data_IF_831836322739
#
_entry.id   IF_831836322739
#
_cell.length_a   1.000
_cell.length_b   1.000
_cell.length_c   1.000
_cell.angle_alpha   90.00
_cell.angle_beta   90.00
_cell.angle_gamma   90.00
#
_symmetry.space_group_name_H-M   'P 1'
#
loop_
_entity.id
_entity.type
_entity.pdbx_description
1 polymer ?
#
# COMPACT_ATOMS: atom_id res chain seq x y z
N UNK A 1 -56.94 -24.82 -38.64
CA UNK A 1 -56.19 -24.40 -38.20
C UNK A 1 -54.97 -24.33 -38.40
N UNK A 2 -54.15 -23.16 -39.02
CA UNK A 2 -53.09 -22.84 -39.14
C UNK A 2 -51.84 -22.72 -38.27
N UNK A 3 -51.11 -23.95 -38.04
CA UNK A 3 -49.86 -23.83 -37.45
C UNK A 3 -49.15 -22.98 -38.38
N UNK A 4 -48.77 -21.93 -38.71
CA UNK A 4 -47.78 -20.98 -39.15
C UNK A 4 -46.46 -22.08 -38.78
N UNK A 5 -45.91 -22.60 -39.87
CA UNK A 5 -44.62 -22.77 -40.11
C UNK A 5 -43.81 -21.71 -39.76
N UNK A 6 -43.43 -20.86 -38.64
CA UNK A 6 -41.90 -20.28 -38.56
C UNK A 6 -40.93 -20.81 -39.00
N UNK A 7 -39.96 -20.41 -40.72
CA UNK A 7 -39.08 -21.10 -40.87
C UNK A 7 -38.07 -20.75 -40.51
N UNK A 8 -37.55 -22.02 -39.52
CA UNK A 8 -35.96 -21.70 -38.83
C UNK A 8 -34.76 -21.34 -39.80
N UNK A 9 -34.71 -21.11 -40.76
CA UNK A 9 -33.92 -20.72 -41.59
C UNK A 9 -33.89 -18.91 -41.42
N UNK A 10 -34.93 -18.04 -41.24
CA UNK A 10 -35.47 -17.07 -41.18
C UNK A 10 -35.06 -16.20 -39.68
N UNK A 11 -35.14 -17.27 -38.85
CA UNK A 11 -35.16 -16.96 -37.49
C UNK A 11 -33.22 -16.76 -37.34
N UNK A 12 -32.75 -17.60 -37.84
CA UNK A 12 -30.99 -17.93 -38.05
C UNK A 12 -30.58 -16.77 -38.52
N UNK A 13 -31.26 -16.68 -39.99
CA UNK A 13 -30.77 -15.39 -40.47
C UNK A 13 -30.67 -14.11 -40.12
N UNK A 14 -31.85 -13.74 -39.23
CA UNK A 14 -32.08 -12.68 -38.43
C UNK A 14 -31.26 -12.03 -37.39
N UNK A 15 -30.80 -13.62 -36.50
CA UNK A 15 -29.94 -13.32 -35.53
C UNK A 15 -28.33 -13.09 -36.04
N UNK A 16 -28.37 -14.26 -37.58
CA UNK A 16 -26.48 -13.45 -37.96
C UNK A 16 -26.74 -12.05 -38.14
N UNK A 17 -27.48 -11.23 -38.33
CA UNK A 17 -27.71 -9.75 -38.87
C UNK A 17 -27.69 -8.92 -37.50
N UNK A 18 -28.12 -9.19 -37.10
CA UNK A 18 -28.75 -8.43 -35.54
C UNK A 18 -27.41 -8.65 -34.55
N UNK A 19 -26.73 -9.66 -34.47
CA UNK A 19 -25.58 -9.94 -33.47
C UNK A 19 -24.47 -8.74 -34.40
N UNK A 20 -23.93 -8.98 -34.89
CA UNK A 20 -22.99 -8.25 -35.73
C UNK A 20 -23.29 -6.32 -35.57
N UNK A 21 -24.61 -6.42 -35.93
CA UNK A 21 -25.17 -5.07 -35.61
C UNK A 21 -25.10 -4.43 -33.90
N UNK A 22 -25.52 -5.20 -33.73
CA UNK A 22 -25.75 -4.92 -31.65
C UNK A 22 -23.81 -4.97 -31.55
N UNK A 23 -22.70 -5.50 -32.05
CA UNK A 23 -21.72 -4.88 -31.58
C UNK A 23 -21.25 -4.30 -32.08
N UNK A 24 -21.42 -3.51 -33.47
CA UNK A 24 -21.11 -2.25 -34.14
C UNK A 24 -21.41 -1.28 -33.07
N UNK A 25 -23.00 -1.09 -32.69
CA UNK A 25 -24.04 -0.13 -32.28
C UNK A 25 -23.29 0.24 -30.72
N UNK A 26 -22.97 -0.85 -29.92
CA UNK A 26 -22.44 -0.74 -28.62
C UNK A 26 -20.68 -0.29 -28.90
N UNK A 27 -19.76 -0.44 -29.94
CA UNK A 27 -18.52 0.45 -30.46
C UNK A 27 -19.02 1.50 -31.02
N UNK A 28 -19.88 1.70 -32.03
CA UNK A 28 -20.12 2.88 -32.25
C UNK A 28 -20.54 4.09 -31.13
N UNK A 29 -21.55 3.91 -30.34
CA UNK A 29 -21.97 4.30 -29.29
C UNK A 29 -20.90 4.64 -28.14
N UNK A 30 -19.58 3.84 -27.76
CA UNK A 30 -18.88 4.33 -27.44
C UNK A 30 -17.85 5.07 -27.92
N UNK A 31 -17.76 5.48 -29.29
CA UNK A 31 -16.92 6.38 -30.48
C UNK A 31 -17.94 7.97 -30.15
N UNK A 32 -18.98 7.90 -30.36
CA UNK A 32 -19.89 8.74 -30.58
C UNK A 32 -19.62 9.77 -29.30
N UNK A 33 -19.72 8.40 -28.06
CA UNK A 33 -19.53 8.94 -26.49
C UNK A 33 -18.38 10.18 -26.15
N UNK A 34 -17.54 9.51 -26.75
CA UNK A 34 -16.42 9.97 -26.87
C UNK A 34 -15.87 11.23 -27.63
N UNK A 35 -16.62 11.52 -28.76
CA UNK A 35 -16.45 12.27 -29.53
C UNK A 35 -17.46 13.75 -28.86
N UNK A 36 -18.81 13.31 -28.32
CA UNK A 36 -19.59 14.37 -27.89
C UNK A 36 -18.50 14.40 -26.07
N UNK A 37 -18.15 14.15 -25.49
CA UNK A 37 -17.57 14.90 -24.30
C UNK A 37 -16.09 15.47 -24.95
N UNK A 38 -15.84 15.44 -25.42
CA UNK A 38 -14.46 15.66 -26.12
C UNK A 38 -13.00 15.39 -25.05
N UNK A 39 -13.42 13.89 -25.08
CA UNK A 39 -12.52 13.67 -24.00
C UNK A 39 -10.93 13.74 -24.83
N UNK A 40 -10.15 15.08 -24.61
CA UNK A 40 -8.92 14.86 -25.31
C UNK A 40 -7.81 13.91 -24.28
N UNK A 41 -7.25 12.86 -24.67
CA UNK A 41 -6.27 12.11 -24.46
C UNK A 41 -5.06 13.08 -23.81
N UNK A 42 -4.59 13.79 -24.58
CA UNK A 42 -3.52 14.90 -23.97
C UNK A 42 -3.52 15.50 -22.89
N UNK A 43 -5.10 16.02 -22.47
CA UNK A 43 -5.32 16.35 -20.87
C UNK A 43 -5.44 15.21 -20.20
N UNK A 44 -5.92 14.47 -20.53
CA UNK A 44 -5.64 13.00 -19.42
C UNK A 44 -4.38 12.19 -19.15
N UNK A 45 -3.71 12.23 -20.35
CA UNK A 45 -1.87 11.89 -20.18
C UNK A 45 -1.43 13.72 -19.30
N UNK A 46 -1.76 14.58 -19.31
CA UNK A 46 -1.12 15.45 -18.52
C UNK A 46 -1.81 15.59 -17.45
N UNK A 47 -3.03 15.63 -17.05
CA UNK A 47 -3.43 15.26 -15.90
C UNK A 47 -3.21 14.24 -14.86
N UNK A 48 -2.74 12.83 -15.48
CA UNK A 48 -2.33 11.66 -15.28
C UNK A 48 -0.80 11.88 -14.60
N UNK A 49 0.20 12.86 -15.60
CA UNK A 49 1.22 12.62 -15.10
C UNK A 49 1.77 14.03 -14.30
N UNK A 50 0.54 14.87 -14.27
CA UNK A 50 0.61 15.55 -12.99
C UNK A 50 0.24 15.34 -11.90
N UNK A 51 -0.92 14.06 -11.62
CA UNK A 51 -1.09 13.30 -10.57
C UNK A 51 0.07 12.37 -10.12
N UNK A 52 0.98 11.73 -11.20
CA UNK A 52 2.20 10.91 -11.29
C UNK A 52 2.97 11.82 -10.27
N UNK A 53 3.50 13.39 -10.86
CA UNK A 53 4.52 14.15 -10.61
C UNK A 53 4.07 14.33 -9.31
N UNK A 54 2.63 14.62 -8.32
CA UNK A 54 2.15 15.19 -7.52
C UNK A 54 2.90 13.78 -6.53
N UNK A 55 2.37 12.48 -6.68
CA UNK A 55 2.54 11.44 -6.25
C UNK A 55 4.10 10.46 -6.02
N UNK A 56 4.73 11.43 -7.20
CA UNK A 56 6.62 11.51 -7.09
C UNK A 56 6.97 12.40 -5.84
N UNK A 57 6.57 13.41 -5.80
CA UNK A 57 6.20 14.11 -4.93
C UNK A 57 6.35 13.74 -3.27
N UNK A 58 5.66 12.95 -3.37
CA UNK A 58 4.52 11.92 -2.00
C UNK A 58 5.05 10.41 -1.80
N UNK A 59 6.40 10.48 -2.57
CA UNK A 59 7.12 9.19 -2.67
C UNK A 59 8.05 9.11 -1.27
N UNK A 60 8.28 8.22 -0.28
CA UNK A 60 9.03 8.19 0.91
C UNK A 60 9.92 7.43 0.63
N UNK A 61 11.22 8.20 0.81
CA UNK A 61 12.85 7.81 0.65
C UNK A 61 12.90 6.89 1.99
N UNK A 62 14.06 6.01 1.69
CA UNK A 62 14.57 5.17 2.62
C UNK A 62 15.65 5.49 2.63
N UNK A 63 16.96 5.96 3.68
CA UNK A 63 18.47 5.96 3.75
C UNK A 63 18.47 5.90 5.08
N UNK A 64 20.30 5.33 5.23
CA UNK A 64 20.67 5.35 6.71
C UNK A 64 21.40 6.42 6.61
N UNK A 65 21.27 6.41 8.29
CA UNK A 65 22.18 8.39 8.76
C UNK A 65 23.06 7.66 10.25
N UNK A 66 24.41 7.85 10.31
CA UNK A 66 25.23 7.37 11.25
C UNK A 66 25.33 8.31 12.11
N UNK A 67 25.10 8.11 13.14
CA UNK A 67 24.97 9.27 14.36
C UNK A 67 26.36 9.70 14.51
N UNK A 68 26.57 11.07 14.37
CA UNK A 68 27.93 11.62 14.89
C UNK A 68 27.97 12.77 15.42
N UNK A 69 26.48 13.80 14.94
CA UNK A 69 26.54 14.88 15.54
C UNK A 69 26.60 14.84 17.67
N UNK A 70 27.17 15.25 18.44
CA UNK A 70 27.25 15.27 19.82
C UNK A 70 26.13 16.04 20.57
N UNK A 71 25.09 16.93 19.67
CA UNK A 71 23.92 17.34 20.16
C UNK A 71 22.52 16.13 20.24
N UNK A 72 22.89 15.35 19.45
CA UNK A 72 21.75 14.36 19.49
C UNK A 72 22.58 12.96 20.56
N UNK A 73 23.50 12.61 20.90
CA UNK A 73 23.64 11.60 21.98
C UNK A 73 23.24 11.28 22.79
N UNK A 74 22.47 10.64 23.35
CA UNK A 74 21.46 10.61 24.72
C UNK A 74 20.19 10.71 24.57
N UNK A 75 19.89 11.30 22.93
CA UNK A 75 18.31 12.28 22.72
C UNK A 75 17.38 10.86 22.69
N UNK A 76 16.23 11.15 22.74
CA UNK A 76 15.03 9.84 22.58
C UNK A 76 14.97 10.34 20.94
N UNK A 77 14.76 8.95 19.80
CA UNK A 77 13.86 9.58 18.92
C UNK A 77 12.96 11.07 18.99
N UNK A 78 11.41 10.32 20.31
CA UNK A 78 10.94 11.16 20.06
C UNK A 78 11.12 12.72 20.13
N UNK A 79 12.58 13.20 21.20
CA UNK A 79 13.15 14.50 21.45
C UNK A 79 13.61 14.79 20.02
N UNK A 80 14.53 14.34 19.04
CA UNK A 80 15.09 14.10 17.45
C UNK A 80 13.79 14.82 16.86
N UNK A 81 12.84 13.67 16.89
CA UNK A 81 11.68 14.58 15.81
C UNK A 81 10.76 15.92 16.48
N UNK A 82 11.16 16.30 17.76
CA UNK A 82 10.38 17.56 18.20
C UNK A 82 11.38 18.57 18.36
N UNK A 83 13.00 18.43 17.97
CA UNK A 83 14.01 19.14 17.57
C UNK A 83 13.72 19.45 15.66
N UNK A 84 12.91 18.81 14.95
CA UNK A 84 13.37 18.66 13.88
C UNK A 84 11.74 19.26 13.17
N UNK A 85 10.94 19.04 13.89
CA UNK A 85 9.57 19.61 13.91
C UNK A 85 8.91 19.32 12.39
N UNK A 86 9.39 17.92 11.88
CA UNK A 86 8.81 17.22 10.86
C UNK A 86 8.68 15.66 10.68
N UNK A 87 7.70 15.09 10.37
CA UNK A 87 7.43 13.54 10.41
C UNK A 87 8.35 12.94 9.81
N UNK A 88 8.90 11.86 10.38
CA UNK A 88 9.89 10.69 10.01
C UNK A 88 10.02 9.76 10.88
N UNK A 89 10.02 8.03 10.06
CA UNK A 89 10.02 7.11 10.83
C UNK A 89 11.36 6.47 10.92
N UNK A 90 11.90 5.65 11.80
CA UNK A 90 13.38 5.00 12.02
C UNK A 90 12.49 3.50 12.36
N UNK A 91 12.93 2.97 11.14
CA UNK A 91 12.52 2.14 11.25
C UNK A 91 13.23 0.88 12.34
N UNK A 92 14.67 0.56 12.33
CA UNK A 92 15.54 -0.02 12.62
C UNK A 92 16.33 0.87 13.05
N UNK A 93 17.58 -0.14 14.24
CA UNK A 93 19.09 0.78 14.73
C UNK A 93 19.39 -0.10 14.57
N UNK A 94 21.11 -0.21 14.45
CA UNK A 94 21.94 -1.05 14.15
C UNK A 94 23.05 -0.52 14.89
N UNK A 95 23.37 -1.33 16.31
CA UNK A 95 24.63 -0.83 17.26
C UNK A 95 25.75 -1.31 17.07
N UNK A 96 27.05 -0.47 16.86
CA UNK A 96 28.39 -1.22 16.24
C UNK A 96 28.91 -2.20 17.49
N UNK A 97 28.70 -1.30 19.25
CA UNK A 97 28.50 -2.07 19.65
C UNK A 97 27.50 -3.63 20.28
N UNK A 98 27.14 -3.71 19.76
CA UNK A 98 25.73 -5.49 19.96
C UNK A 98 25.74 -6.30 18.86
N UNK A 99 27.13 -6.80 18.92
CA UNK A 99 26.96 -7.99 18.31
C UNK A 99 26.45 -7.92 16.94
N UNK A 100 26.32 -7.19 15.96
CA UNK A 100 25.75 -7.42 15.09
C UNK A 100 24.37 -6.84 14.28
N UNK A 101 23.66 -7.23 15.60
CA UNK A 101 22.09 -7.25 15.61
C UNK A 101 21.11 -6.10 15.07
N UNK A 102 20.02 -5.77 14.84
CA UNK A 102 19.17 -4.82 14.13
C UNK A 102 17.97 -4.87 15.20
N UNK A 103 17.86 -3.49 15.58
CA UNK A 103 16.85 -3.57 16.89
C UNK A 103 15.48 -2.34 16.38
N UNK A 104 14.23 -2.83 17.07
CA UNK A 104 13.56 -2.18 16.43
C UNK A 104 13.47 -0.56 16.78
N UNK A 105 12.76 0.19 16.56
CA UNK A 105 13.36 1.78 17.21
C UNK A 105 11.70 2.00 18.01
N UNK A 106 11.68 2.56 18.45
CA UNK A 106 10.57 3.15 19.39
C UNK A 106 10.69 4.79 19.70
N UNK A 107 9.70 5.64 20.29
CA UNK A 107 10.02 7.10 20.53
C UNK A 107 10.53 7.17 21.43
N UNK A 108 10.88 6.36 22.15
CA UNK A 108 11.82 6.18 23.85
C UNK A 108 13.22 5.95 23.35
N UNK A 109 13.55 5.26 22.64
CA UNK A 109 14.97 4.61 22.14
C UNK A 109 15.53 5.83 21.79
N UNK A 110 17.08 5.34 22.62
CA UNK A 110 18.21 6.84 22.92
C UNK A 110 19.07 6.23 21.74
N UNK A 111 19.80 7.03 21.16
CA UNK A 111 20.69 7.31 19.87
C UNK A 111 21.73 7.51 20.37
N UNK A 112 22.70 7.07 20.63
CA UNK A 112 24.16 7.00 21.28
C UNK A 112 25.11 7.31 19.80
N UNK A 113 26.49 7.66 20.10
CA UNK A 113 27.64 8.06 18.98
C UNK A 113 27.78 6.52 18.29
N UNK A 114 27.55 6.55 16.86
CA UNK A 114 27.82 5.53 16.12
C UNK A 114 26.95 4.78 15.65
N UNK A 115 25.75 4.68 16.21
CA UNK A 115 24.45 3.72 16.05
C UNK A 115 24.22 4.56 14.23
N UNK A 116 23.64 3.61 13.44
CA UNK A 116 22.91 3.50 12.27
C UNK A 116 21.73 3.09 12.50
N UNK A 117 21.09 4.39 11.67
CA UNK A 117 19.79 4.74 11.88
C UNK A 117 18.77 4.41 10.42
N UNK A 118 17.88 3.26 10.70
CA UNK A 118 17.21 3.33 8.91
C UNK A 118 16.20 4.19 9.08
N UNK A 119 16.06 5.09 8.05
CA UNK A 119 15.15 6.04 7.98
C UNK A 119 13.73 6.00 7.17
N UNK A 120 12.72 6.52 7.56
CA UNK A 120 11.53 6.77 6.06
C UNK A 120 11.13 7.59 6.22
N UNK A 121 11.37 8.99 5.22
CA UNK A 121 10.90 10.12 5.24
C UNK A 121 10.24 11.03 4.26
N UNK A 122 10.13 11.59 4.18
CA UNK A 122 9.74 12.34 2.96
C UNK A 122 11.03 13.08 2.63
N UNK A 123 11.31 13.54 1.20
CA UNK A 123 12.51 13.76 0.03
C UNK A 123 12.79 15.37 1.01
N UNK A 124 12.11 16.11 0.72
CA UNK A 124 12.30 17.21 1.87
C UNK A 124 12.67 17.25 3.51
N UNK A 125 12.78 16.30 4.03
CA UNK A 125 12.93 16.06 5.48
C UNK A 125 14.39 15.35 5.52
N UNK A 126 15.08 14.48 4.34
CA UNK A 126 16.25 13.98 4.04
C UNK A 126 17.43 14.99 4.74
N UNK A 127 17.87 15.96 3.95
CA UNK A 127 18.77 16.31 4.07
C UNK A 127 18.92 17.23 5.40
N UNK A 128 17.74 18.19 6.32
CA UNK A 128 17.64 18.54 7.62
C UNK A 128 17.66 17.12 8.39
N UNK A 129 17.26 16.02 8.33
CA UNK A 129 17.39 15.29 9.00
C UNK A 129 19.15 14.66 9.44
N UNK A 130 19.77 14.44 8.08
CA UNK A 130 21.15 14.54 7.52
C UNK A 130 21.76 15.19 8.83
N UNK A 131 21.85 16.46 8.15
CA UNK A 131 22.12 17.78 8.92
C UNK A 131 22.18 17.74 10.55
N UNK A 132 21.40 17.14 11.12
CA UNK A 132 21.44 17.22 12.62
C UNK A 132 21.72 15.84 13.13
N UNK A 133 21.78 14.59 12.36
CA UNK A 133 21.51 13.38 13.33
C UNK A 133 23.67 12.61 13.37
N UNK A 134 23.60 13.60 11.50
CA UNK A 134 25.36 13.51 11.39
C UNK A 134 25.62 12.69 9.87
N UNK A 135 25.93 11.97 9.28
CA UNK A 135 26.24 11.44 8.08
C UNK A 135 25.32 10.77 7.35
N UNK A 136 24.90 10.59 6.04
CA UNK A 136 24.26 9.49 5.39
C UNK A 136 25.75 8.42 4.94
N UNK A 137 24.86 7.35 4.75
CA UNK A 137 25.53 6.34 4.31
C UNK A 137 25.08 5.19 3.72
N UNK A 138 25.35 4.76 3.00
CA UNK A 138 24.89 3.44 2.56
C UNK A 138 25.52 2.33 3.17
N UNK A 139 24.29 1.23 3.58
CA UNK A 139 24.44 -0.07 4.04
C UNK A 139 23.42 -1.06 3.79
N UNK A 140 24.52 -1.74 3.43
CA UNK A 140 23.46 -3.17 2.94
C UNK A 140 22.87 -3.96 4.07
N UNK A 141 21.39 -3.38 4.27
CA UNK A 141 20.72 -4.11 5.33
C UNK A 141 19.67 -5.46 5.52
N UNK A 142 19.88 -5.95 4.45
CA UNK A 142 20.24 -7.32 4.25
C UNK A 142 21.19 -8.19 4.85
N UNK A 143 22.44 -7.73 4.76
CA UNK A 143 24.04 -8.41 5.03
C UNK A 143 23.49 -8.82 7.02
N UNK A 144 23.05 -7.45 7.60
CA UNK A 144 23.09 -7.72 9.36
C UNK A 144 21.72 -8.39 9.44
N UNK A 145 22.18 -9.63 10.00
CA UNK A 145 20.85 -10.48 10.65
C UNK A 145 20.00 -10.69 10.40
N UNK A 146 19.34 -11.83 10.24
CA UNK A 146 17.94 -12.12 9.51
C UNK A 146 16.65 -12.53 10.69
N UNK A 147 16.67 -11.63 11.38
CA UNK A 147 15.60 -11.83 12.39
C UNK A 147 14.65 -10.78 12.32
N UNK A 148 14.82 -9.63 11.60
CA UNK A 148 13.93 -8.71 11.55
C UNK A 148 13.81 -8.40 9.95
N UNK A 149 12.54 -8.90 9.43
CA UNK A 149 11.97 -8.99 7.98
C UNK A 149 11.29 -7.69 7.48
N UNK A 150 10.80 -7.45 7.16
CA UNK A 150 10.11 -6.73 6.11
C UNK A 150 8.46 -7.31 5.30
N UNK A 151 7.28 -6.87 5.23
CA UNK A 151 6.28 -7.53 4.89
C UNK A 151 5.29 -6.38 4.57
N UNK A 152 4.15 -6.38 3.75
CA UNK A 152 3.60 -5.91 3.34
C UNK A 152 2.26 -6.69 3.26
N UNK A 153 0.93 -5.49 4.17
CA UNK A 153 0.01 -6.52 4.62
C UNK A 153 -1.03 -5.03 4.44
N UNK A 154 -1.92 -5.85 3.83
CA UNK A 154 -3.09 -5.41 3.33
C UNK A 154 -4.15 -5.36 4.53
N UNK A 155 -5.27 -4.02 5.24
CA UNK A 155 -5.76 -4.01 5.70
C UNK A 155 -7.21 -4.84 4.98
N UNK A 156 -7.73 -5.78 6.01
CA UNK A 156 -9.17 -6.14 5.61
C UNK A 156 -10.06 -6.28 6.67
N UNK A 157 -9.70 -6.22 7.71
CA UNK A 157 -10.27 -6.55 9.13
C UNK A 157 -11.69 -5.24 9.21
N UNK A 158 -12.90 -5.09 9.07
CA UNK A 158 -13.51 -4.22 9.21
C UNK A 158 -13.33 -3.29 10.73
N UNK A 159 -12.92 -3.75 11.41
CA UNK A 159 -12.61 -3.79 13.06
C UNK A 159 -11.23 -2.73 13.49
N UNK A 160 -10.53 -2.59 12.01
CA UNK A 160 -9.70 -1.21 12.46
C UNK A 160 -9.49 -0.43 11.46
N UNK A 161 -10.71 -0.40 10.79
CA UNK A 161 -11.18 0.96 10.25
C UNK A 161 -11.07 2.39 11.00
N UNK A 162 -10.81 3.62 11.12
CA UNK A 162 -10.48 4.65 11.65
C UNK A 162 -9.82 4.43 12.68
N UNK A 163 -9.33 3.32 13.37
CA UNK A 163 -8.24 2.85 14.53
C UNK A 163 -6.87 3.81 14.01
N UNK A 164 -6.15 4.24 15.03
CA UNK A 164 -4.68 5.04 14.98
C UNK A 164 -3.82 4.18 15.29
N UNK A 165 -2.68 4.03 14.55
CA UNK A 165 -1.25 3.32 14.75
C UNK A 165 -1.07 2.72 16.36
N UNK A 166 -1.56 4.53 17.45
CA UNK A 166 -1.06 3.91 18.42
C UNK A 166 -2.01 3.09 19.23
N UNK A 167 -3.69 3.64 18.99
CA UNK A 167 -4.67 2.90 19.45
C UNK A 167 -4.64 1.48 19.30
N UNK A 168 -3.78 1.23 18.19
CA UNK A 168 -3.92 -0.27 17.78
C UNK A 168 -2.49 -1.18 18.73
N UNK A 169 -1.69 -0.35 19.53
CA UNK A 169 -0.25 -1.04 20.35
C UNK A 169 0.16 -2.30 19.46
N UNK A 170 0.57 -1.98 18.16
CA UNK A 170 0.73 -3.27 17.78
C UNK A 170 1.89 -3.20 17.94
N UNK A 171 2.66 -2.68 18.42
CA UNK A 171 4.56 -2.74 18.47
C UNK A 171 4.25 -3.79 20.08
N UNK A 172 3.39 -3.05 21.40
CA UNK A 172 3.89 -3.80 22.74
C UNK A 172 3.22 -5.27 22.49
N UNK A 173 2.32 -5.12 21.92
CA UNK A 173 1.38 -6.26 21.92
C UNK A 173 2.16 -7.16 20.93
N UNK A 174 2.16 -6.80 19.66
CA UNK A 174 2.95 -7.95 18.58
C UNK A 174 3.99 -7.59 18.23
N UNK A 175 4.87 -7.14 18.81
CA UNK A 175 6.17 -6.86 18.66
C UNK A 175 6.76 -6.44 17.07
N UNK A 176 6.06 -5.77 16.19
CA UNK A 176 5.89 -5.56 15.28
C UNK A 176 5.94 -3.97 14.78
N UNK A 177 6.67 -3.32 13.97
CA UNK A 177 6.77 -1.86 13.75
C UNK A 177 6.09 -1.05 11.95
N UNK A 178 4.88 -0.44 12.02
CA UNK A 178 4.54 0.01 10.89
C UNK A 178 5.36 1.15 10.46
N UNK A 179 6.00 1.26 9.87
CA UNK A 179 6.76 2.43 8.93
C UNK A 179 6.32 3.15 8.35
N UNK A 180 5.62 2.75 6.89
CA UNK A 180 4.96 3.12 6.24
C UNK A 180 3.51 2.40 5.57
N UNK A 181 2.36 3.40 5.44
CA UNK A 181 0.96 2.95 4.77
C UNK A 181 0.87 3.55 3.34
N UNK A 182 0.78 2.40 2.49
CA UNK A 182 0.32 2.99 1.35
C UNK A 182 -1.40 3.01 0.95
N UNK A 183 -1.32 4.03 1.05
CA UNK A 183 -3.29 4.32 0.62
C UNK A 183 -3.92 4.67 -0.84
N UNK A 184 -4.16 3.81 -1.32
CA UNK A 184 -4.88 4.10 -3.28
C UNK A 184 -3.63 4.46 -3.90
N UNK A 185 -2.49 4.02 -3.77
CA UNK A 185 -1.13 4.81 -4.49
C UNK A 185 -0.33 5.40 -4.05
N UNK A 186 -0.58 6.24 -2.44
CA UNK A 186 0.40 6.99 -2.00
C UNK A 186 0.95 6.59 -0.76
N UNK A 187 1.74 7.00 -0.39
CA UNK A 187 3.06 6.50 0.85
C UNK A 187 2.87 7.86 1.87
N UNK A 188 2.20 6.77 2.94
CA UNK A 188 2.13 7.82 4.20
C UNK A 188 2.94 7.31 4.95
N UNK A 189 3.30 8.23 6.51
CA UNK A 189 4.50 7.78 7.09
C UNK A 189 3.32 7.67 8.33
N UNK A 190 4.42 6.53 8.50
CA UNK A 190 3.20 5.90 9.91
C UNK A 190 3.47 6.26 11.33
N UNK A 191 2.66 7.31 11.39
CA UNK A 191 2.82 8.60 12.59
C UNK A 191 1.86 7.64 13.39
N UNK A 192 2.56 7.73 14.88
CA UNK A 192 1.39 7.95 15.72
C UNK A 192 -0.24 7.26 15.38
N UNK A 193 -0.52 9.16 15.46
CA UNK A 193 -1.92 9.53 15.11
C UNK A 193 -2.40 8.83 13.62
N UNK A 194 -2.01 8.53 12.60
CA UNK A 194 -2.10 8.27 11.70
C UNK A 194 -3.66 6.94 11.78
N UNK A 195 -4.40 7.56 11.28
CA UNK A 195 -5.69 6.72 11.18
C UNK A 195 -5.89 5.63 9.81
N UNK A 196 -5.61 4.27 10.31
CA UNK A 196 -5.57 3.12 9.56
C UNK A 196 -6.86 3.18 8.66
N UNK A 197 -7.61 2.72 7.19
CA UNK A 197 -8.68 2.51 6.79
C UNK A 197 -8.72 0.83 5.65
N UNK A 198 -9.56 0.40 5.61
CA UNK A 198 -10.28 -0.87 4.99
C UNK A 198 -9.09 -0.67 3.70
N UNK A 199 -8.78 -1.51 2.49
CA UNK A 199 -7.75 -1.85 1.84
C UNK A 199 -6.23 -0.69 2.01
N UNK A 200 -5.79 0.16 2.78
CA UNK A 200 -4.70 0.84 3.08
C UNK A 200 -3.43 -0.51 2.86
N UNK A 201 -2.38 -0.72 2.19
CA UNK A 201 -1.16 -1.30 2.54
C UNK A 201 0.17 -0.60 3.54
N UNK A 202 -0.02 -1.56 4.56
CA UNK A 202 1.15 -0.96 5.33
C UNK A 202 2.19 -1.70 5.56
N UNK A 203 3.29 -1.73 5.59
CA UNK A 203 4.38 -1.81 5.47
C UNK A 203 5.15 -2.15 6.66
N UNK A 204 5.53 -3.75 7.29
CA UNK A 204 5.62 -3.91 8.70
C UNK A 204 6.66 -4.50 8.66
N UNK A 205 7.39 -4.06 9.76
CA UNK A 205 8.75 -4.94 10.67
C UNK A 205 8.87 -5.63 11.73
N UNK A 206 9.41 -6.73 11.46
CA UNK A 206 9.28 -7.31 12.73
C UNK A 206 10.02 -8.87 12.44
N UNK A 207 9.92 -9.88 13.57
CA UNK A 207 10.58 -11.52 13.38
C UNK A 207 9.05 -11.72 12.56
N UNK A 208 9.41 -13.27 11.78
CA UNK A 208 8.61 -13.80 11.25
C UNK A 208 7.39 -14.31 11.69
N UNK A 209 7.34 -14.57 13.28
CA UNK A 209 6.41 -15.18 14.34
C UNK A 209 5.27 -13.43 14.27
N UNK A 210 6.46 -12.34 14.90
CA UNK A 210 5.47 -11.29 15.33
C UNK A 210 4.72 -10.80 14.10
N UNK A 211 5.12 -11.29 12.67
CA UNK A 211 4.44 -10.47 11.89
C UNK A 211 3.07 -11.30 11.27
N UNK A 212 3.25 -12.32 11.25
CA UNK A 212 2.20 -13.96 11.25
C UNK A 212 0.92 -13.52 12.04
N UNK A 213 1.62 -13.13 13.32
CA UNK A 213 0.27 -12.85 14.12
C UNK A 213 -0.46 -11.17 14.02
N UNK A 214 0.79 -10.15 13.43
CA UNK A 214 -0.34 -9.02 13.00
C UNK A 214 -0.60 -9.62 11.39
N UNK A 215 -0.08 -10.06 10.74
CA UNK A 215 -1.24 -10.66 9.44
C UNK A 215 -2.52 -10.81 9.74
N UNK A 216 -2.68 -11.82 11.25
CA UNK A 216 -4.04 -12.36 11.67
C UNK A 216 -5.10 -10.71 11.96
N UNK A 217 -3.83 -10.12 12.92
CA UNK A 217 -4.98 -9.39 13.51
C UNK A 217 -5.28 -7.87 12.24
N UNK A 218 -4.55 -7.54 11.74
CA UNK A 218 -5.26 -6.83 10.20
C UNK A 218 -5.78 -7.34 8.93
N UNK A 219 -5.24 -8.87 9.16
CA UNK A 219 -6.86 -9.80 8.60
C UNK A 219 -6.17 -9.40 6.96
N UNK A 220 -4.95 -9.55 6.62
CA UNK A 220 -4.37 -9.74 5.32
C UNK A 220 -4.99 -11.27 4.29
N UNK A 221 -6.19 -11.04 3.96
CA UNK A 221 -7.10 -11.96 3.34
C UNK A 221 -6.68 -11.96 2.30
N UNK A 222 -5.91 -11.69 1.32
CA UNK A 222 -5.32 -11.44 -0.19
C UNK A 222 -6.33 -13.24 -0.59
N UNK A 223 -5.86 -14.50 0.51
CA UNK A 223 -6.90 -15.98 -0.50
C UNK A 223 -8.22 -15.69 -0.81
N UNK A 224 -9.19 -15.14 -0.31
CA UNK A 224 -10.68 -15.33 -0.68
C UNK A 224 -11.06 -14.26 -1.88
N UNK A 225 -9.83 -13.48 -2.50
CA UNK A 225 -9.77 -12.94 -3.89
C UNK A 225 -9.53 -14.11 -5.33
N UNK A 226 -8.43 -14.61 -4.58
CA UNK A 226 -9.20 -15.50 -5.76
C UNK A 226 -9.25 -16.64 -6.33
N UNK A 227 -10.62 -16.93 -5.76
CA UNK A 227 -11.41 -17.74 -6.31
C UNK A 227 -12.61 -17.61 -5.90
N UNK A 228 -13.57 -17.06 -8.04
CA UNK A 228 -14.58 -16.59 -7.97
C UNK A 228 -15.13 -17.72 -7.24
N UNK A 229 -16.55 -17.04 -6.90
CA UNK A 229 -18.03 -17.86 -6.70
C UNK A 229 -18.37 -18.60 -7.53
N UNK A 230 -18.24 -19.06 -8.12
CA UNK A 230 -18.59 -19.59 -9.45
C UNK A 230 -20.43 -20.03 -9.33
N UNK A 231 -20.51 -20.61 -7.89
CA UNK A 231 -21.82 -21.11 -7.55
C UNK A 231 -22.74 -20.34 -8.23
N UNK A 232 -22.91 -18.94 -7.97
CA UNK A 232 -24.24 -18.20 -8.56
C UNK A 232 -24.25 -17.91 -10.30
N UNK A 233 -22.87 -18.10 -10.73
CA UNK A 233 -23.03 -17.85 -12.22
C UNK A 233 -23.58 -19.40 -12.35
N UNK A 234 -23.29 -20.37 -12.66
CA UNK A 234 -23.97 -21.90 -12.93
C UNK A 234 -25.46 -21.71 -12.34
N UNK A 235 -25.66 -21.38 -11.20
CA UNK A 235 -27.16 -21.46 -10.79
C UNK A 235 -28.25 -20.17 -11.65
N UNK A 236 -27.55 -19.79 -12.10
CA UNK A 236 -28.14 -18.37 -12.63
C UNK A 236 -28.37 -19.17 -14.02
N UNK A 237 -27.24 -19.50 -14.63
CA UNK A 237 -27.61 -20.36 -16.03
C UNK A 237 -28.35 -21.56 -15.95
N UNK A 238 -28.60 -22.76 -15.09
CA UNK A 238 -29.23 -23.19 -14.60
C UNK A 238 -30.80 -23.21 -14.53
N UNK A 239 -31.01 -22.07 -13.43
CA UNK A 239 -32.29 -21.30 -13.48
C UNK A 239 -33.05 -20.68 -15.04
N UNK A 240 -32.26 -20.19 -15.90
CA UNK A 240 -32.05 -19.49 -16.86
C UNK A 240 -32.72 -20.42 -18.12
N UNK A 241 -31.63 -22.23 -18.17
CA UNK A 241 -32.52 -22.56 -18.83
C UNK A 241 -33.66 -23.54 -18.34
N UNK A 242 -34.40 -23.24 -17.07
CA UNK A 242 -34.93 -24.01 -16.74
C UNK A 242 -36.45 -23.45 -16.84
N UNK A 243 -36.14 -21.79 -17.30
CA UNK A 243 -38.04 -20.78 -17.49
C UNK A 243 -37.41 -20.54 -19.36
N UNK A 244 -37.05 -20.87 -19.89
CA UNK A 244 -37.08 -20.75 -21.70
C UNK A 244 -37.45 -22.05 -22.25
#
# INVERSE_FOLDING_TARGET
SDLRHIDAPSIAAGYAIAYPMGVLGVILSFIILRFALRIDKNEEDAQAKRGFGHLEAMTLNTFSVKITNKMIFGKTVKEVRHILDRDFMISQIHRPDNNSNKEMVNGQTVLNEGDIIYVVAHPTVQEPLIALCGEKIDMAWEEFGNELITRRIRITKPGINGKTISQMQIRSNLGTNITRVNRAGVDLIATPNLKLQLGDRVTVVGTELAISHTEKVLGNQMKRLNYPNLIPIFLGIMLGCIVA
#
